data_IF_272311363926
#
_entry.id   IF_272311363926
#
_cell.length_a   1.000
_cell.length_b   1.000
_cell.length_c   1.000
_cell.angle_alpha   90.00
_cell.angle_beta   90.00
_cell.angle_gamma   90.00
#
_symmetry.space_group_name_H-M   'P 1'
#
loop_
_entity.id
_entity.type
_entity.pdbx_description
1 polymer ?
#
# COMPACT_ATOMS: atom_id res chain seq x y z
N UNK A 1 2.01 37.93 1.94
CA UNK A 1 2.54 36.98 1.13
C UNK A 1 1.33 35.90 0.77
N UNK A 2 0.71 35.94 -0.13
CA UNK A 2 -0.89 35.29 -0.80
C UNK A 2 -0.27 33.96 -1.06
N UNK A 3 -0.12 32.72 -0.34
CA UNK A 3 0.12 31.57 -0.44
C UNK A 3 -1.03 31.13 -1.37
N UNK A 4 -0.15 30.35 -2.71
CA UNK A 4 -1.68 29.29 -3.34
C UNK A 4 -2.64 28.72 -2.37
N UNK A 5 -4.05 28.47 -2.73
CA UNK A 5 -4.70 27.74 -2.03
C UNK A 5 -4.04 26.13 -1.53
N UNK A 6 -4.76 26.23 -0.41
CA UNK A 6 -4.59 24.35 -0.07
C UNK A 6 -5.04 23.43 -1.93
N UNK A 7 -6.25 23.75 -2.38
CA UNK A 7 -6.99 23.07 -3.43
C UNK A 7 -6.30 23.06 -4.31
N UNK A 8 -5.28 24.18 -4.67
CA UNK A 8 -4.41 24.40 -6.22
C UNK A 8 -3.19 23.42 -5.92
N UNK A 9 -2.82 22.98 -4.98
CA UNK A 9 -1.46 22.42 -4.91
C UNK A 9 -1.39 20.90 -5.49
N UNK A 10 -2.03 20.84 -6.57
CA UNK A 10 -2.03 19.05 -7.07
C UNK A 10 -0.34 19.21 -7.85
N UNK A 11 0.25 17.78 -7.63
CA UNK A 11 1.59 17.59 -8.33
C UNK A 11 1.49 16.37 -9.43
N UNK A 12 2.51 16.01 -10.03
CA UNK A 12 2.96 14.87 -10.92
C UNK A 12 4.26 14.23 -10.24
N UNK A 13 3.83 12.92 -9.67
CA UNK A 13 5.04 12.56 -8.92
C UNK A 13 5.33 11.37 -10.24
N UNK A 14 6.04 11.77 -11.23
CA UNK A 14 6.58 10.69 -12.45
C UNK A 14 7.08 8.82 -11.77
N UNK A 15 7.39 9.42 -10.42
CA UNK A 15 7.92 7.57 -9.42
C UNK A 15 6.80 7.06 -9.51
N UNK A 16 5.43 7.69 -9.03
CA UNK A 16 4.24 7.38 -8.83
C UNK A 16 3.99 6.14 -9.80
N UNK A 17 3.78 7.33 -10.77
CA UNK A 17 3.48 6.47 -12.47
C UNK A 17 4.25 5.35 -12.93
N UNK A 18 5.27 5.34 -12.67
CA UNK A 18 6.19 4.12 -12.83
C UNK A 18 6.28 2.95 -12.15
N UNK A 19 5.60 3.14 -10.45
CA UNK A 19 5.24 1.78 -10.15
C UNK A 19 3.74 1.73 -10.42
N UNK A 20 2.83 2.34 -10.40
CA UNK A 20 1.62 1.94 -10.69
C UNK A 20 1.70 1.44 -12.31
N UNK A 21 2.90 1.55 -13.43
CA UNK A 21 2.42 1.11 -14.39
C UNK A 21 3.08 -0.47 -14.38
N UNK A 22 3.95 -0.63 -13.21
CA UNK A 22 4.87 -1.73 -12.77
C UNK A 22 3.84 -2.68 -12.01
N UNK A 23 3.13 -2.65 -11.27
CA UNK A 23 2.03 -3.34 -10.79
C UNK A 23 1.06 -3.76 -11.74
N UNK A 24 0.48 -2.33 -12.61
CA UNK A 24 -0.25 -2.46 -13.63
C UNK A 24 -0.33 -3.85 -14.65
N UNK A 25 1.24 -3.96 -14.83
CA UNK A 25 1.97 -4.72 -15.96
C UNK A 25 1.90 -6.32 -15.17
N UNK A 26 2.44 -6.33 -14.18
CA UNK A 26 2.78 -7.40 -12.88
C UNK A 26 0.42 -8.03 -12.91
N UNK A 27 -0.06 -7.16 -12.71
CA UNK A 27 -1.66 -7.57 -12.59
C UNK A 27 -1.72 -8.20 -13.80
N UNK A 28 -1.93 -7.21 -15.09
CA UNK A 28 -2.26 -7.43 -15.69
C UNK A 28 -1.62 -9.18 -16.72
N UNK A 29 -0.21 -9.16 -16.65
CA UNK A 29 0.15 -10.58 -17.12
C UNK A 29 -0.75 -11.91 -15.79
N UNK A 30 -0.68 -11.72 -15.12
CA UNK A 30 -1.18 -12.70 -14.03
C UNK A 30 -2.33 -12.72 -14.16
N UNK A 31 -3.02 -11.89 -14.10
CA UNK A 31 -4.93 -11.96 -13.78
C UNK A 31 -5.65 -12.17 -15.58
N UNK A 32 -5.21 -13.07 -16.33
CA UNK A 32 -6.19 -13.39 -18.04
C UNK A 32 -7.57 -14.09 -16.91
N UNK A 33 -7.50 -14.43 -15.48
CA UNK A 33 -9.25 -14.99 -15.59
C UNK A 33 -9.53 -14.26 -14.16
N UNK A 34 -9.20 -12.60 -14.49
CA UNK A 34 -9.69 -12.15 -13.47
C UNK A 34 -11.50 -11.73 -13.80
N UNK A 35 -11.88 -11.41 -12.53
CA UNK A 35 -13.39 -11.49 -12.52
C UNK A 35 -13.26 -10.11 -13.12
N UNK A 36 -15.04 -9.08 -13.27
CA UNK A 36 -15.25 -7.47 -13.25
C UNK A 36 -14.95 -6.85 -12.03
N UNK A 37 -15.74 -8.04 -11.01
CA UNK A 37 -15.15 -7.14 -9.26
C UNK A 37 -13.42 -6.49 -8.90
N UNK A 38 -13.00 -7.62 -9.45
CA UNK A 38 -11.54 -7.81 -9.28
C UNK A 38 -10.93 -7.17 -10.23
N UNK A 39 -11.30 -6.32 -11.46
CA UNK A 39 -11.01 -5.12 -12.22
C UNK A 39 -11.25 -4.35 -11.58
N UNK A 40 -12.37 -3.94 -11.18
CA UNK A 40 -12.95 -3.05 -10.76
C UNK A 40 -12.31 -2.46 -9.54
N UNK A 41 -11.66 -3.08 -8.26
CA UNK A 41 -11.11 -2.98 -7.23
C UNK A 41 -9.51 -3.01 -7.46
N UNK A 42 -8.81 -3.32 -8.59
CA UNK A 42 -8.07 -2.85 -8.72
C UNK A 42 -7.53 -1.45 -9.06
N UNK A 43 -8.39 -1.17 -10.46
CA UNK A 43 -8.88 -0.10 -11.05
C UNK A 43 -9.05 1.22 -9.41
N UNK A 44 -10.04 1.02 -8.63
CA UNK A 44 -10.22 1.42 -7.56
C UNK A 44 -8.94 1.45 -6.93
N UNK A 45 -8.20 0.47 -6.62
CA UNK A 45 -6.66 0.76 -5.85
C UNK A 45 -5.62 1.55 -6.03
N UNK A 46 -5.38 1.33 -7.60
CA UNK A 46 -4.34 2.52 -8.24
C UNK A 46 -5.08 3.72 -8.35
N UNK A 47 -6.59 4.32 -8.41
CA UNK A 47 -6.86 5.42 -8.49
C UNK A 47 -6.86 6.03 -6.89
N UNK A 48 -6.91 5.09 -6.36
CA UNK A 48 -6.50 5.23 -4.47
C UNK A 48 -5.21 6.25 -4.48
N UNK A 49 -4.13 4.88 -5.15
CA UNK A 49 -2.96 5.36 -5.02
C UNK A 49 -2.29 6.82 -5.57
N UNK A 50 -2.77 6.77 -7.13
CA UNK A 50 -2.48 7.86 -7.64
C UNK A 50 -3.38 9.57 -6.99
N UNK A 51 -4.36 9.00 -6.84
CA UNK A 51 -5.02 10.39 -6.05
C UNK A 51 -4.51 11.10 -4.53
N UNK A 52 -3.80 10.11 -3.68
CA UNK A 52 -3.51 10.44 -2.26
C UNK A 52 -2.12 11.14 -2.64
N UNK A 53 -0.99 10.73 -3.50
CA UNK A 53 -0.11 11.10 -3.93
C UNK A 53 0.40 12.10 -4.66
N UNK A 54 -0.93 12.38 -5.55
CA UNK A 54 -0.83 13.95 -6.25
C UNK A 54 -1.52 14.24 -6.30
N UNK A 55 -2.81 14.46 -5.11
CA UNK A 55 -3.29 15.41 -4.87
C UNK A 55 -2.80 16.43 -3.78
N UNK A 56 -3.53 17.78 -3.36
CA UNK A 56 -2.85 18.43 -2.40
C UNK A 56 -2.58 18.12 -0.69
N UNK A 57 -2.47 17.00 -0.51
CA UNK A 57 -2.32 15.94 0.40
C UNK A 57 -1.28 15.65 0.34
N UNK A 58 -0.84 14.89 -0.84
CA UNK A 58 0.49 14.25 -0.82
C UNK A 58 1.52 15.10 -1.47
N UNK A 59 1.09 16.71 -2.33
CA UNK A 59 2.39 17.47 -2.18
C UNK A 59 2.97 18.15 -1.19
N UNK A 60 1.78 17.98 -0.46
CA UNK A 60 2.14 18.95 0.68
C UNK A 60 2.56 17.99 2.35
N UNK A 61 2.44 16.22 1.77
CA UNK A 61 3.15 15.47 3.06
C UNK A 61 4.70 15.81 3.88
N UNK A 62 5.45 16.20 2.43
CA UNK A 62 6.81 16.66 3.14
C UNK A 62 6.58 18.01 4.11
N UNK A 63 5.66 19.04 4.08
CA UNK A 63 5.74 20.02 4.86
C UNK A 63 4.82 20.05 5.78
N UNK A 64 3.52 19.51 5.86
CA UNK A 64 2.73 18.85 6.95
C UNK A 64 2.18 17.80 7.90
N UNK A 65 3.33 17.06 8.66
CA UNK A 65 2.81 15.92 9.34
C UNK A 65 1.42 15.59 8.70
N UNK A 66 0.40 16.60 9.49
CA UNK A 66 -1.54 15.73 9.45
C UNK A 66 -0.87 15.16 7.78
N UNK A 67 -0.83 15.76 6.62
CA UNK A 67 -0.89 15.46 5.17
C UNK A 67 0.01 14.13 5.19
N UNK A 68 1.14 13.93 6.03
CA UNK A 68 2.07 12.57 5.28
C UNK A 68 1.20 11.84 5.98
N UNK A 69 0.59 11.77 7.32
CA UNK A 69 0.00 10.47 8.11
C UNK A 69 -1.37 10.44 7.13
N UNK A 70 -2.31 11.66 6.34
CA UNK A 70 -3.34 11.19 6.25
C UNK A 70 -3.05 10.52 4.65
N UNK A 71 -1.91 10.83 4.24
CA UNK A 71 -1.18 9.77 2.79
C UNK A 71 -0.80 8.45 3.16
N UNK A 72 -0.26 7.96 4.15
CA UNK A 72 -0.04 6.93 4.71
C UNK A 72 -1.01 5.78 5.68
N UNK A 73 -2.26 6.44 5.95
CA UNK A 73 -3.43 6.06 6.32
C UNK A 73 -4.00 5.67 5.19
N UNK A 74 -4.03 6.59 4.22
CA UNK A 74 -4.95 6.25 2.95
C UNK A 74 -4.18 5.41 2.00
N UNK A 75 -2.88 4.66 1.82
CA UNK A 75 -2.20 4.22 1.44
C UNK A 75 -2.28 2.27 1.87
N UNK A 76 -2.32 2.64 3.58
CA UNK A 76 -2.33 1.06 4.38
C UNK A 76 -3.40 0.85 4.83
N UNK A 77 -4.75 2.15 4.89
CA UNK A 77 -5.92 1.07 4.80
C UNK A 77 -6.89 0.96 4.42
N UNK A 78 -7.08 1.75 2.94
CA UNK A 78 -7.74 1.86 1.56
C UNK A 78 -6.90 1.26 0.16
N UNK A 79 -5.58 1.37 -0.16
CA UNK A 79 -4.88 1.56 -1.27
C UNK A 79 -4.63 0.15 -1.01
N UNK A 80 -3.79 -0.48 0.18
CA UNK A 80 -3.30 -1.88 0.51
C UNK A 80 -4.82 -3.01 0.47
N UNK A 81 -5.27 -2.87 1.15
CA UNK A 81 -6.76 -3.55 1.18
C UNK A 81 -7.57 -3.74 -0.16
N UNK A 82 -7.48 -2.70 -0.92
CA UNK A 82 -8.22 -2.76 -2.81
C UNK A 82 -7.29 -3.51 -2.90
N UNK A 83 -6.13 -3.35 -3.36
CA UNK A 83 -5.21 -3.96 -4.02
C UNK A 83 -4.92 -5.96 -3.89
N UNK A 84 -5.28 -6.02 -2.35
CA UNK A 84 -5.18 -7.16 -2.25
C UNK A 84 -6.41 -7.83 -2.56
N UNK A 85 -7.61 -7.21 -2.34
CA UNK A 85 -8.75 -8.13 -2.83
C UNK A 85 -8.54 -8.07 -4.46
N UNK A 86 -8.17 -7.41 -4.54
CA UNK A 86 -8.09 -7.28 -6.55
C UNK A 86 -7.40 -8.85 -6.95
N UNK A 87 -6.27 -9.09 -6.30
CA UNK A 87 -5.36 -10.17 -6.70
C UNK A 87 -5.13 -10.99 -5.72
N UNK A 88 -5.55 -11.14 -4.45
CA UNK A 88 -5.63 -12.31 -3.85
C UNK A 88 -6.19 -13.72 -4.38
N UNK A 89 -7.00 -13.58 -5.24
CA UNK A 89 -7.53 -14.82 -5.46
C UNK A 89 -7.10 -15.27 -6.70
N UNK A 90 -6.42 -14.13 -7.60
CA UNK A 90 -5.83 -14.49 -8.90
C UNK A 90 -4.07 -14.65 -8.96
N UNK A 91 -3.42 -14.25 -7.78
CA UNK A 91 -1.99 -14.42 -7.53
C UNK A 91 -1.73 -14.97 -6.13
N UNK A 92 -1.56 -16.35 -6.50
CA UNK A 92 -1.43 -17.31 -4.86
C UNK A 92 -0.20 -17.96 -5.43
N UNK A 93 1.05 -17.28 -4.60
CA UNK A 93 2.55 -17.69 -4.51
C UNK A 93 2.51 -18.80 -3.77
N UNK A 94 2.99 -20.23 -4.06
CA UNK A 94 3.26 -21.32 -3.27
C UNK A 94 4.45 -21.31 -2.57
N UNK A 95 5.70 -20.33 -2.98
CA UNK A 95 7.03 -20.44 -2.25
C UNK A 95 6.92 -20.48 -0.98
N UNK A 96 8.11 -20.97 -0.08
CA UNK A 96 7.83 -20.82 1.01
C UNK A 96 8.28 -19.18 2.01
N UNK A 97 8.78 -18.78 0.95
CA UNK A 97 9.51 -17.37 0.98
C UNK A 97 7.90 -16.49 1.64
N UNK A 98 7.20 -16.55 0.36
CA UNK A 98 6.24 -16.08 0.41
C UNK A 98 4.95 -16.55 2.00
N UNK A 99 5.20 -17.86 2.33
CA UNK A 99 4.19 -18.08 3.38
C UNK A 99 5.05 -17.63 4.56
N UNK A 100 6.06 -17.37 4.49
CA UNK A 100 6.64 -16.97 5.70
C UNK A 100 6.63 -15.07 6.38
N UNK A 101 6.48 -14.63 4.84
CA UNK A 101 6.32 -13.29 5.34
C UNK A 101 4.80 -12.70 5.02
N UNK A 102 4.06 -13.66 5.06
CA UNK A 102 2.26 -13.24 4.95
C UNK A 102 1.94 -13.97 6.17
N UNK A 103 2.66 -14.42 7.00
CA UNK A 103 2.52 -15.32 8.29
C UNK A 103 1.53 -14.14 8.46
N UNK A 104 0.88 -14.34 9.61
CA UNK A 104 0.15 -13.55 10.31
C UNK A 104 0.91 -12.35 11.48
N UNK A 105 1.76 -13.03 12.18
CA UNK A 105 2.54 -12.69 13.37
C UNK A 105 4.10 -11.82 12.30
N UNK A 106 4.21 -12.17 11.01
CA UNK A 106 5.54 -11.85 10.75
C UNK A 106 4.83 -10.42 10.13
N UNK A 107 3.74 -11.01 9.30
CA UNK A 107 3.18 -9.63 8.34
C UNK A 107 3.12 -8.59 9.40
N UNK A 108 2.62 -8.41 10.52
CA UNK A 108 2.44 -7.69 11.97
C UNK A 108 3.94 -6.82 12.14
N UNK A 109 4.86 -8.19 12.19
CA UNK A 109 5.47 -7.42 12.80
C UNK A 109 6.75 -6.47 11.83
N UNK A 110 6.66 -6.72 10.62
CA UNK A 110 7.23 -6.51 9.43
C UNK A 110 6.42 -4.58 9.19
N UNK A 111 5.14 -4.90 9.30
CA UNK A 111 4.36 -3.49 9.18
C UNK A 111 4.36 -2.56 10.96
N UNK A 112 4.46 -2.98 11.82
CA UNK A 112 4.61 -2.43 13.31
C UNK A 112 6.55 -1.78 13.23
N UNK A 113 7.82 -2.92 12.42
CA UNK A 113 8.91 -1.72 12.68
C UNK A 113 9.30 -0.71 11.30
N UNK A 114 8.36 -1.13 10.76
CA UNK A 114 8.49 -0.10 9.57
C UNK A 114 7.65 1.05 9.94
N UNK A 115 6.75 1.24 10.88
CA UNK A 115 6.35 2.24 11.62
C UNK A 115 7.01 2.89 11.98
N UNK A 116 7.04 2.22 13.22
CA UNK A 116 8.35 2.31 14.84
C UNK A 116 9.56 2.67 13.78
N UNK A 117 10.03 2.01 12.69
CA UNK A 117 11.65 2.39 12.60
C UNK A 117 11.66 3.60 11.90
N UNK A 118 10.33 4.40 11.07
CA UNK A 118 10.73 5.21 10.20
C UNK A 118 10.19 6.47 11.21
N UNK A 119 9.13 6.53 11.90
CA UNK A 119 9.28 7.37 12.66
C UNK A 119 9.55 8.28 13.79
N UNK A 120 10.37 7.08 14.31
CA UNK A 120 11.73 7.06 15.34
C UNK A 120 13.05 7.21 15.41
N UNK A 121 13.08 7.18 13.87
CA UNK A 121 14.35 7.21 13.64
C UNK A 121 15.09 8.51 12.91
N UNK A 122 16.56 9.01 12.85
CA UNK A 122 16.75 9.88 11.88
C UNK A 122 16.64 9.55 10.20
N UNK A 123 15.67 8.54 9.83
CA UNK A 123 15.24 8.15 8.27
C UNK A 123 14.02 9.04 8.12
N UNK A 124 13.12 9.27 9.28
CA UNK A 124 12.27 9.99 8.82
C UNK A 124 12.61 11.72 8.54
N UNK A 125 13.33 11.82 8.74
CA UNK A 125 13.99 13.13 8.69
C UNK A 125 14.73 13.37 7.03
N UNK A 126 15.56 12.63 6.72
CA UNK A 126 16.26 12.24 5.48
C UNK A 126 15.11 11.88 4.36
N UNK A 127 13.97 11.44 4.33
CA UNK A 127 12.68 11.33 3.72
C UNK A 127 11.77 12.44 3.24
N UNK A 128 11.37 13.26 4.35
CA UNK A 128 11.05 14.20 4.71
C UNK A 128 11.49 15.46 3.76
N UNK A 129 13.19 15.50 3.79
CA UNK A 129 14.07 16.62 3.15
C UNK A 129 14.61 16.24 1.41
N UNK A 130 14.18 14.98 1.35
CA UNK A 130 14.10 14.61 -0.27
C UNK A 130 12.95 13.88 -0.53
N UNK A 131 11.91 14.53 -1.48
CA UNK A 131 10.44 14.25 -1.80
C UNK A 131 10.76 13.39 -2.68
N UNK A 132 11.42 13.04 -3.35
CA UNK A 132 11.77 11.99 -4.41
C UNK A 132 12.02 10.76 -3.60
N UNK A 133 12.49 10.79 -2.44
CA UNK A 133 12.95 9.74 -2.01
C UNK A 133 11.69 8.67 -1.46
N UNK A 134 11.28 9.98 -0.64
CA UNK A 134 9.66 9.62 -0.03
C UNK A 134 8.73 9.14 -0.92
N UNK A 135 8.80 9.60 -1.98
CA UNK A 135 7.78 9.07 -3.59
C UNK A 135 8.12 7.64 -3.55
N UNK A 136 9.35 7.09 -3.75
CA UNK A 136 9.92 6.42 -4.51
C UNK A 136 10.25 5.34 -3.82
N UNK A 137 10.71 5.55 -2.13
CA UNK A 137 10.87 4.41 -1.10
C UNK A 137 10.11 4.51 -0.21
N UNK A 138 9.54 5.45 0.33
CA UNK A 138 8.49 5.14 1.29
C UNK A 138 7.25 4.81 1.17
N UNK A 139 6.72 5.47 -0.11
CA UNK A 139 5.22 5.17 -0.82
C UNK A 139 5.33 3.72 -0.82
N UNK A 140 5.77 3.50 -2.00
CA UNK A 140 5.86 1.93 -1.86
C UNK A 140 6.33 0.75 -1.12
N UNK A 141 7.29 0.90 -0.25
CA UNK A 141 6.94 0.73 1.36
C UNK A 141 6.08 0.47 2.06
N UNK A 142 5.03 1.34 2.27
CA UNK A 142 4.16 1.08 2.71
C UNK A 142 3.03 0.32 2.53
N UNK A 143 2.90 0.51 0.95
CA UNK A 143 1.87 -0.12 0.14
C UNK A 143 2.21 -1.73 0.13
N UNK A 144 3.60 -1.97 0.21
CA UNK A 144 4.01 -3.24 0.10
C UNK A 144 4.01 -3.99 1.62
N UNK A 145 4.21 -3.09 2.53
CA UNK A 145 3.86 -4.11 3.93
C UNK A 145 2.26 -4.04 4.57
N UNK A 146 2.00 -3.00 3.55
CA UNK A 146 -0.12 -3.37 4.48
C UNK A 146 -0.34 -4.38 2.93
N UNK A 147 0.13 -4.33 1.87
CA UNK A 147 -0.21 -5.98 1.31
C UNK A 147 0.07 -6.84 2.02
N UNK A 148 0.86 -7.43 2.46
CA UNK A 148 1.55 -8.57 3.05
C UNK A 148 0.78 -9.01 4.63
N UNK A 149 0.49 -7.28 5.42
CA UNK A 149 -0.17 -7.60 6.12
C UNK A 149 -1.83 -8.12 6.10
N UNK A 150 -2.73 -7.41 4.78
CA UNK A 150 -4.17 -7.52 4.38
C UNK A 150 -4.24 -9.27 3.85
N UNK A 151 -3.33 -9.43 3.25
CA UNK A 151 -3.21 -10.94 2.30
C UNK A 151 -3.33 -11.71 3.02
N UNK A 152 -3.18 -12.04 3.99
CA UNK A 152 -3.34 -12.89 5.41
C UNK A 152 -4.60 -12.63 6.18
N UNK A 153 -5.57 -11.74 6.34
CA UNK A 153 -6.48 -11.21 6.46
C UNK A 153 -7.97 -11.72 5.35
N UNK A 154 -7.43 -11.35 4.54
CA UNK A 154 -8.54 -11.39 3.08
C UNK A 154 -8.38 -12.29 2.52
N UNK A 155 -7.14 -13.52 2.38
CA UNK A 155 -7.06 -14.90 1.38
C UNK A 155 -7.83 -15.94 2.32
N UNK A 156 -9.18 -16.01 1.58
CA UNK A 156 -10.25 -16.70 2.55
C UNK A 156 -10.21 -18.18 2.67
N UNK A 157 -9.09 -18.76 1.58
CA UNK A 157 -8.46 -19.91 1.17
C UNK A 157 -7.12 -20.58 1.53
N UNK A 158 -6.51 -19.41 2.39
CA UNK A 158 -4.88 -19.80 2.54
C UNK A 158 -4.55 -20.57 3.69
N UNK A 159 -3.25 -21.13 2.91
CA UNK A 159 -2.70 -22.20 3.82
C UNK A 159 -2.18 -21.67 5.05
N UNK A 160 -2.34 -20.44 5.74
CA UNK A 160 -1.87 -19.58 6.58
C UNK A 160 -3.04 -19.53 7.65
N UNK A 161 -4.33 -19.71 7.40
CA UNK A 161 -5.54 -19.27 7.94
C UNK A 161 -5.36 -19.91 9.39
N UNK A 162 -5.20 -19.22 10.34
CA UNK A 162 -5.65 -19.54 12.10
C UNK A 162 -6.79 -19.85 11.75
N UNK A 163 -7.22 -21.45 11.97
CA UNK A 163 -8.32 -22.44 12.37
C UNK A 163 -8.82 -21.36 13.83
N UNK A 164 -9.00 -20.51 13.75
CA UNK A 164 -9.82 -20.35 15.21
C UNK A 164 -11.26 -20.97 14.83
N UNK A 165 -10.94 -22.47 16.21
CA UNK A 165 -11.42 -23.67 16.39
C UNK A 165 -13.41 -22.96 16.05
N UNK A 166 -13.57 -24.25 15.66
CA UNK A 166 -15.17 -24.03 15.37
C UNK A 166 -15.74 -24.52 16.68
N UNK A 167 -16.31 -23.88 17.28
CA UNK A 167 -17.04 -24.03 18.87
C UNK A 167 -17.91 -25.27 18.17
N UNK A 168 -18.08 -25.81 18.79
CA UNK A 168 -19.61 -26.85 18.12
C UNK A 168 -20.18 -25.97 19.42
N UNK A 169 -21.22 -26.19 18.52
CA UNK A 169 -22.66 -25.90 19.49
C UNK A 169 -23.33 -26.96 18.90
#
# INVERSE_FOLDING_TARGET
MGGSPFWSQWQLAPEILLVSLAITYIYLRNSKRASTRERTLFAAGLFSLFAVVNSPIGALATTYFWCHMLQHMTLMMITGPLLVLATVQVFRPHNQIWKAVTHPWISWFIYAALMIGVHFTGLHQLLMDHKWLHNFVEVPAYLIVAYLFYYNILDRDGANRVKIGRAHV
#
